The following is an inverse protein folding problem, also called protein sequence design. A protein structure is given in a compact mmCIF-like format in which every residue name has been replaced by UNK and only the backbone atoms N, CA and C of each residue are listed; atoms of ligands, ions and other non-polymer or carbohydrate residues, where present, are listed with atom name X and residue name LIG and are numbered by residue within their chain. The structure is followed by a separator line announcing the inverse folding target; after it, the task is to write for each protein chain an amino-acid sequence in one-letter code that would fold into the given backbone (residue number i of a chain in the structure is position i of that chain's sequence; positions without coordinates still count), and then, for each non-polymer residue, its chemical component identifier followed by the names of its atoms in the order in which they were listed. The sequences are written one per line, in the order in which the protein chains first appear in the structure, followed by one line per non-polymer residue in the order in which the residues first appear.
data_IF_049103455301
#
_entry.id   IF_049103455301
#
_cell.length_a   1.000
_cell.length_b   1.000
_cell.length_c   1.000
_cell.angle_alpha   90.00
_cell.angle_beta   90.00
_cell.angle_gamma   90.00
#
_symmetry.space_group_name_H-M   'P 1'
#
loop_
_entity.id
_entity.type
_entity.pdbx_description
1 polymer ?
#
# COMPACT_ATOMS: atom_id res chain seq x y z
N UNK A 1 -2.12 -24.46 -26.53
CA UNK A 1 -0.89 -24.90 -26.12
C UNK A 1 -0.20 -24.37 -25.08
N UNK A 2 -0.40 -24.49 -23.84
CA UNK A 2 -0.22 -23.98 -22.33
C UNK A 2 1.38 -23.96 -22.41
N UNK A 3 1.87 -22.48 -22.59
CA UNK A 3 2.92 -22.11 -21.59
C UNK A 3 3.65 -22.33 -20.65
N UNK A 4 3.30 -23.69 -19.67
CA UNK A 4 3.31 -23.95 -18.74
C UNK A 4 4.13 -23.70 -17.38
N UNK A 5 5.53 -23.69 -17.97
CA UNK A 5 6.63 -23.12 -17.18
C UNK A 5 7.19 -21.78 -17.29
N UNK A 6 6.54 -20.85 -16.54
CA UNK A 6 7.74 -19.31 -16.38
C UNK A 6 8.60 -19.76 -15.86
N UNK A 7 9.86 -19.81 -16.29
CA UNK A 7 10.84 -19.87 -15.05
C UNK A 7 11.14 -19.32 -14.00
N UNK A 8 11.01 -19.60 -12.69
CA UNK A 8 11.49 -18.58 -11.39
C UNK A 8 12.73 -17.92 -11.34
N UNK A 9 12.75 -16.85 -11.17
CA UNK A 9 13.81 -15.66 -11.73
C UNK A 9 14.71 -15.84 -10.21
N UNK A 10 16.10 -15.89 -10.10
CA UNK A 10 16.62 -15.36 -8.97
C UNK A 10 16.68 -14.12 -8.44
N UNK A 11 16.80 -13.72 -7.24
CA UNK A 11 16.81 -12.53 -6.96
C UNK A 11 17.90 -12.29 -7.10
N UNK A 12 18.15 -10.60 -7.62
CA UNK A 12 19.48 -10.24 -7.71
C UNK A 12 19.69 -9.63 -6.56
N UNK A 13 18.53 -9.26 -5.73
CA UNK A 13 19.39 -8.43 -4.28
C UNK A 13 18.17 -8.89 -3.41
N UNK A 14 18.43 -8.28 -2.18
CA UNK A 14 17.67 -8.36 -0.99
C UNK A 14 15.82 -7.84 -1.42
N UNK A 15 15.53 -6.71 -2.02
CA UNK A 15 14.60 -6.05 -2.46
C UNK A 15 13.58 -6.73 -3.41
N UNK A 16 14.41 -7.87 -4.18
CA UNK A 16 13.57 -8.77 -5.37
C UNK A 16 13.42 -9.49 -4.34
N UNK A 17 13.88 -10.47 -3.32
CA UNK A 17 13.21 -11.54 -2.65
C UNK A 17 12.21 -11.15 -2.14
N UNK A 18 11.95 -9.67 -1.49
CA UNK A 18 10.83 -9.50 -0.60
C UNK A 18 10.22 -9.11 -1.80
N UNK A 19 9.94 -8.47 -2.81
CA UNK A 19 9.12 -8.44 -3.82
C UNK A 19 8.77 -9.69 -4.37
N UNK A 20 9.45 -11.01 -4.70
CA UNK A 20 9.28 -12.20 -4.97
C UNK A 20 8.16 -13.34 -4.06
N UNK A 21 8.66 -12.49 -2.68
CA UNK A 21 7.46 -13.47 -1.46
C UNK A 21 5.96 -12.73 -1.43
N UNK A 22 6.47 -11.08 -1.62
CA UNK A 22 4.91 -10.65 -1.77
C UNK A 22 4.00 -11.14 -3.08
N UNK A 23 4.70 -11.08 -4.11
CA UNK A 23 3.69 -11.13 -4.97
C UNK A 23 4.14 -12.02 -6.37
N UNK A 24 4.85 -13.31 -5.49
CA UNK A 24 5.15 -14.07 -6.77
C UNK A 24 6.74 -14.29 -7.24
N UNK A 25 6.63 -15.52 -8.01
CA UNK A 25 7.90 -14.97 -9.10
C UNK A 25 7.37 -16.03 -10.09
N UNK A 26 7.74 -15.22 -11.57
CA UNK A 26 7.81 -13.79 -11.56
C UNK A 26 6.37 -12.80 -10.87
N UNK A 27 6.74 -11.76 -10.77
CA UNK A 27 6.07 -11.04 -10.14
C UNK A 27 5.13 -10.47 -11.20
N UNK A 28 3.66 -10.29 -10.85
CA UNK A 28 2.90 -9.52 -12.15
C UNK A 28 3.51 -8.13 -12.37
N UNK A 29 3.16 -7.93 -13.83
CA UNK A 29 3.34 -6.63 -14.42
C UNK A 29 2.35 -5.58 -13.62
N UNK A 30 3.21 -4.21 -13.26
CA UNK A 30 2.91 -3.06 -12.22
C UNK A 30 1.53 -2.66 -12.90
N UNK A 31 0.80 -2.52 -12.64
CA UNK A 31 -0.83 -1.93 -12.45
C UNK A 31 -1.60 -1.02 -12.06
N UNK A 32 -0.56 -0.36 -11.18
CA UNK A 32 -1.39 1.02 -10.27
C UNK A 32 -1.66 1.93 -11.06
N UNK A 33 -2.65 2.12 -10.98
CA UNK A 33 -3.55 3.69 -11.71
C UNK A 33 -2.96 4.58 -10.32
N UNK A 34 -2.65 5.35 -10.72
CA UNK A 34 -1.84 6.57 -10.02
C UNK A 34 -2.97 7.78 -9.56
N UNK A 35 -4.32 7.72 -10.31
CA UNK A 35 -4.76 8.96 -9.99
C UNK A 35 -5.94 8.15 -8.64
N UNK A 36 -6.00 6.91 -9.32
CA UNK A 36 -7.69 6.15 -8.41
C UNK A 36 -6.70 5.64 -6.99
N UNK A 37 -5.23 5.63 -7.37
CA UNK A 37 -4.67 5.13 -6.03
C UNK A 37 -4.88 6.32 -4.97
N UNK A 38 -4.31 7.28 -5.52
CA UNK A 38 -4.83 8.81 -4.69
C UNK A 38 -5.95 9.55 -4.18
N UNK A 39 -7.18 9.03 -4.89
CA UNK A 39 -8.43 9.00 -4.10
C UNK A 39 -8.66 8.10 -3.26
N UNK A 40 -8.31 6.83 -3.90
CA UNK A 40 -8.86 5.55 -2.52
C UNK A 40 -7.96 6.01 -1.49
N UNK A 41 -6.67 6.74 -1.72
CA UNK A 41 -5.54 6.67 -0.30
C UNK A 41 -6.09 7.75 0.50
N UNK A 42 -6.63 9.10 -0.40
CA UNK A 42 -6.98 10.51 0.14
C UNK A 42 -8.56 10.50 0.93
N UNK A 43 -9.60 10.01 -0.02
CA UNK A 43 -11.12 9.93 0.26
C UNK A 43 -11.31 8.76 1.27
N UNK A 44 -10.92 7.31 0.94
CA UNK A 44 -11.03 6.24 2.03
C UNK A 44 -10.61 6.10 3.15
N UNK A 45 -8.94 6.43 3.17
CA UNK A 45 -7.92 5.85 4.18
C UNK A 45 -8.05 6.57 4.97
N UNK A 46 -7.69 8.30 4.44
CA UNK A 46 -7.19 9.40 4.78
C UNK A 46 -8.04 10.51 5.71
N UNK A 47 -9.60 9.80 5.24
CA UNK A 47 -10.75 10.57 4.82
C UNK A 47 -10.68 11.99 4.74
N UNK A 48 -10.24 12.30 3.78
CA UNK A 48 -10.26 13.62 3.39
C UNK A 48 -9.45 14.81 4.14
N UNK A 49 -8.52 14.56 5.04
CA UNK A 49 -8.00 15.13 5.94
C UNK A 49 -7.11 15.72 5.70
N UNK A 50 -6.32 14.94 4.10
CA UNK A 50 -4.98 15.46 3.85
C UNK A 50 -5.24 15.95 2.37
N UNK A 51 -4.74 17.55 1.70
CA UNK A 51 -5.05 17.93 0.63
C UNK A 51 -4.79 16.87 -0.23
N UNK A 52 -5.82 16.51 -1.32
CA UNK A 52 -5.55 16.20 -2.61
C UNK A 52 -4.13 16.13 -3.27
N UNK A 53 -4.01 17.13 -3.68
CA UNK A 53 -2.82 17.44 -4.31
C UNK A 53 -0.99 16.94 -3.46
N UNK A 54 -1.40 16.92 -2.27
CA UNK A 54 -0.31 16.38 -1.47
C UNK A 54 -0.07 15.02 -1.19
N UNK A 55 -0.94 13.82 -1.07
CA UNK A 55 -1.93 13.09 -1.67
C UNK A 55 -1.58 12.44 -3.64
N UNK A 56 -1.83 13.39 -4.21
CA UNK A 56 -1.62 12.62 -5.47
C UNK A 56 -0.11 13.04 -6.14
N UNK A 57 0.72 14.30 -5.40
CA UNK A 57 2.32 14.23 -5.41
C UNK A 57 2.99 12.89 -4.74
N UNK A 58 2.29 12.37 -3.53
CA UNK A 58 2.82 11.12 -2.75
C UNK A 58 2.37 9.63 -3.55
N UNK A 59 1.33 9.74 -4.22
CA UNK A 59 1.25 8.47 -5.41
C UNK A 59 1.92 8.56 -6.15
N UNK A 60 2.62 9.72 -7.00
CA UNK A 60 3.18 9.49 -8.32
C UNK A 60 4.74 9.21 -7.73
N UNK A 61 5.05 9.56 -6.30
CA UNK A 61 6.84 9.63 -6.12
C UNK A 61 6.79 8.06 -5.88
N UNK A 62 6.18 7.24 -5.15
CA UNK A 62 5.73 5.85 -4.60
C UNK A 62 5.61 4.94 -6.18
N UNK A 63 5.05 5.47 -7.09
CA UNK A 63 4.59 5.04 -8.38
C UNK A 63 5.78 4.71 -9.39
N UNK A 64 6.55 5.72 -8.79
CA UNK A 64 7.96 5.72 -9.70
C UNK A 64 9.14 4.21 -8.91
N UNK A 65 8.81 3.99 -7.73
CA UNK A 65 9.03 3.19 -7.12
C UNK A 65 9.58 1.63 -7.64
N UNK A 66 10.11 0.36 -7.45
CA UNK A 66 9.94 -0.89 -8.03
C UNK A 66 8.61 -1.45 -6.78
N UNK A 67 8.25 -0.88 -6.06
CA UNK A 67 6.69 -1.22 -5.50
C UNK A 67 6.14 0.00 -5.04
N UNK A 68 4.71 -0.08 -5.37
CA UNK A 68 3.97 -0.87 -5.21
C UNK A 68 3.19 -1.10 -6.95
N UNK A 69 3.06 -2.85 -6.55
CA UNK A 69 1.98 -3.19 -8.09
C UNK A 69 0.84 -3.24 -8.10
N UNK A 70 -0.70 -3.50 -7.45
CA UNK A 70 -1.17 -2.69 -7.62
C UNK A 70 -1.77 -1.56 -7.29
N UNK A 71 -3.19 -0.70 -7.23
CA UNK A 71 -3.98 0.60 -7.34
C UNK A 71 -3.68 0.72 -5.17
N UNK A 72 -4.47 -0.07 -5.19
CA UNK A 72 -4.52 -1.14 -3.57
C UNK A 72 -3.46 -1.13 -2.58
N UNK A 73 -2.17 -1.34 -3.35
CA UNK A 73 -1.15 -1.56 -2.29
C UNK A 73 -0.73 0.08 -2.71
N UNK A 74 -0.69 0.49 -3.78
CA UNK A 74 -0.28 1.96 -4.13
C UNK A 74 -1.24 2.72 -3.12
N UNK A 75 -2.32 2.68 -3.01
CA UNK A 75 -3.28 3.34 -1.78
C UNK A 75 -2.62 3.17 -0.37
N UNK A 76 -2.36 1.95 0.19
CA UNK A 76 -2.08 1.72 1.56
C UNK A 76 -0.86 2.72 1.55
N UNK A 77 0.31 2.01 0.48
CA UNK A 77 1.41 2.73 1.43
C UNK A 77 1.24 4.34 1.03
N UNK A 78 0.38 5.28 0.37
CA UNK A 78 0.27 6.44 0.38
C UNK A 78 -0.30 7.10 1.95
N UNK A 79 -1.03 6.11 2.34
CA UNK A 79 -1.58 6.40 3.25
C UNK A 79 -0.51 6.10 4.46
N UNK A 80 -0.05 5.19 4.36
CA UNK A 80 1.25 4.76 5.69
C UNK A 80 1.95 5.92 5.59
N UNK A 81 2.09 6.29 4.44
CA UNK A 81 3.40 7.57 4.54
C UNK A 81 2.91 8.82 5.40
N UNK A 82 1.71 8.98 5.57
CA UNK A 82 1.22 10.11 5.95
C UNK A 82 0.72 10.10 7.43
N UNK A 83 -0.32 8.59 7.61
CA UNK A 83 -0.42 8.54 8.92
C UNK A 83 0.97 8.48 10.13
N UNK A 84 2.46 8.04 9.26
CA UNK A 84 3.52 7.89 9.96
C UNK A 84 4.26 9.37 10.07
N UNK A 85 3.55 10.39 9.68
CA UNK A 85 3.86 12.03 9.77
C UNK A 85 3.07 12.47 11.04
N UNK A 86 4.16 12.75 12.16
CA UNK A 86 3.79 13.40 13.41
C UNK A 86 3.17 14.28 13.76
N UNK A 87 3.03 15.05 12.69
CA UNK A 87 1.95 16.87 12.25
C UNK A 87 0.65 16.18 11.79
N UNK A 88 0.60 15.03 11.34
CA UNK A 88 -0.79 14.42 11.23
C UNK A 88 -1.38 14.00 12.16
N UNK A 89 -0.85 12.77 12.70
CA UNK A 89 -0.89 12.05 13.62
C UNK A 89 -2.35 12.11 14.63
N UNK A 90 -2.91 13.65 14.94
CA UNK A 90 -3.86 13.72 16.37
C UNK A 90 -4.85 14.14 14.88
N UNK A 91 -4.37 14.49 13.47
CA UNK A 91 -5.45 14.17 12.56
C UNK A 91 -6.27 13.71 11.91
N UNK A 92 -5.64 12.05 12.03
CA UNK A 92 -5.75 11.10 11.42
C UNK A 92 -6.21 9.66 12.60
N UNK A 93 -6.07 9.78 13.60
CA UNK A 93 -6.45 9.12 14.72
C UNK A 93 -7.88 8.95 14.65
N UNK A 94 -8.74 9.53 13.82
CA UNK A 94 -10.63 9.49 13.69
C UNK A 94 -9.95 8.47 12.54
N UNK A 95 -9.33 8.57 11.05
CA UNK A 95 -9.46 8.09 9.91
C UNK A 95 -8.89 6.66 10.41
N UNK A 96 -7.63 6.30 11.64
CA UNK A 96 -6.69 5.00 11.00
C UNK A 96 -8.06 3.79 11.63
N UNK A 97 -9.26 3.83 12.13
CA UNK A 97 -10.03 2.48 12.45
C UNK A 97 -10.87 2.03 10.78
N UNK A 98 -11.30 3.27 10.27
CA UNK A 98 -11.77 3.16 8.85
C UNK A 98 -10.52 2.50 7.87
N UNK A 99 -8.99 2.89 8.24
CA UNK A 99 -8.30 2.68 7.11
C UNK A 99 -8.26 1.05 7.09
N UNK A 100 -8.25 0.37 8.81
CA UNK A 100 -7.69 -0.86 8.76
C UNK A 100 -8.93 -1.41 8.70
N UNK A 101 -10.01 -1.11 8.51
CA UNK A 101 -11.29 -1.83 8.04
C UNK A 101 -11.36 -2.15 6.85
N UNK A 102 -10.53 -1.13 5.56
CA UNK A 102 -10.71 -0.93 4.36
C UNK A 102 -9.59 -1.78 3.82
N UNK A 103 -8.27 -1.95 4.76
CA UNK A 103 -7.44 -2.55 4.34
C UNK A 103 -7.49 -4.24 4.86
N UNK A 104 -8.23 -4.39 5.58
CA UNK A 104 -8.98 -5.95 5.68
C UNK A 104 -9.87 -6.40 4.56
N UNK A 105 -10.50 -5.79 3.91
CA UNK A 105 -11.63 -5.57 3.10
C UNK A 105 -11.16 -5.70 1.53
N UNK A 106 -9.84 -5.01 1.59
CA UNK A 106 -8.97 -5.41 0.44
C UNK A 106 -7.96 -6.57 0.42
N UNK A 107 -7.73 -7.07 1.83
CA UNK A 107 -7.42 -8.45 2.00
C UNK A 107 -8.00 -9.33 1.26
N UNK A 108 -9.06 -9.23 1.89
CA UNK A 108 -10.35 -10.40 1.89
C UNK A 108 -10.97 -10.57 0.25
N UNK A 109 -10.83 -9.66 -0.37
CA UNK A 109 -10.83 -9.30 -1.90
C UNK A 109 -9.74 -9.43 -2.52
N UNK A 110 -8.70 -10.08 -2.37
CA UNK A 110 -7.23 -10.16 -2.74
C UNK A 110 -6.60 -9.28 -3.74
N UNK A 111 -7.57 -8.22 -3.36
CA UNK A 111 -6.99 -6.77 -3.99
C UNK A 111 -5.32 -6.08 -3.80
N UNK A 112 -5.12 -6.77 -2.87
CA UNK A 112 -3.63 -6.06 -1.81
C UNK A 112 -2.40 -7.07 -1.67
N UNK A 113 -1.52 -6.64 -1.51
CA UNK A 113 -0.60 -8.04 -0.87
C UNK A 113 -1.16 -8.05 0.84
N UNK A 114 -0.86 -9.24 1.41
CA UNK A 114 -1.30 -9.73 2.50
C UNK A 114 -0.14 -9.25 4.04
N UNK A 115 1.47 -9.28 3.03
CA UNK A 115 2.17 -8.63 4.16
C UNK A 115 2.13 -7.08 4.22
N UNK A 116 1.84 -6.50 2.56
CA UNK A 116 1.56 -4.75 3.28
C UNK A 116 0.28 -4.43 3.79
N UNK A 117 -0.32 -5.27 4.01
CA UNK A 117 -1.72 -5.47 5.09
C UNK A 117 -1.32 -5.47 6.49
N UNK A 118 -0.52 -6.65 6.42
CA UNK A 118 0.05 -6.87 7.95
C UNK A 118 1.55 -5.46 8.01
N UNK A 119 2.12 -5.09 7.49
CA UNK A 119 2.87 -3.83 7.64
C UNK A 119 1.93 -2.79 8.01
N UNK A 120 1.06 -2.69 7.57
CA UNK A 120 0.13 -1.30 7.28
C UNK A 120 -0.37 -1.55 8.95
N UNK A 121 -0.98 -2.70 9.34
CA UNK A 121 -1.13 -2.73 10.34
C UNK A 121 -0.68 -2.90 11.89
N UNK A 122 0.59 -3.08 11.46
CA UNK A 122 1.53 -3.10 12.79
C UNK A 122 1.88 -1.53 13.34
N UNK A 123 1.90 -1.14 11.87
CA UNK A 123 2.67 -0.01 11.93
C UNK A 123 1.51 1.53 12.80
N UNK A 124 0.38 1.07 11.83
CA UNK A 124 -0.98 2.14 12.73
C UNK A 124 -1.11 1.64 14.17
N UNK A 125 -0.86 0.04 14.97
CA UNK A 125 -1.18 -0.22 16.00
C UNK A 125 -0.26 0.20 17.00
N UNK A 126 1.42 0.12 16.11
CA UNK A 126 2.69 0.67 16.75
C UNK A 126 2.23 2.54 17.29
N UNK A 127 1.46 3.47 16.10
CA UNK A 127 1.15 4.32 16.43
C UNK A 127 -0.10 5.05 17.40
N UNK A 128 -0.82 4.24 17.62
CA UNK A 128 -2.30 4.75 18.03
C UNK A 128 -2.89 3.32 19.01
N UNK A 129 -1.60 2.69 19.35
CA UNK A 129 -2.07 2.07 20.50
C UNK A 129 -2.36 2.86 22.06
N UNK A 130 -3.20 1.94 22.42
CA UNK A 130 -3.58 3.14 24.09
C UNK A 130 -2.64 3.02 24.66
N UNK A 131 -1.33 4.18 25.44
CA UNK A 131 -0.69 3.82 26.53
C UNK A 131 -1.31 2.96 27.60
#
# INVERSE_FOLDING_TARGET
MFNIFRRKRRPDNALDALIFAMYGNPPPPKRANVDLAASLAGDDLLARTIAANSVQEQARALNSGPVPYSTQDLALSVALHFFKQPQFIPHLSHAQIGARLKSLQWLQQGLVAPLLVKAFEDELYSIYKPD
#
